data_IF_958621918137
#
_entry.id   IF_958621918137
#
_cell.length_a   1.000
_cell.length_b   1.000
_cell.length_c   1.000
_cell.angle_alpha   90.00
_cell.angle_beta   90.00
_cell.angle_gamma   90.00
#
_symmetry.space_group_name_H-M   'P 1'
#
loop_
_entity.id
_entity.type
_entity.pdbx_description
1 polymer ?
#
# COMPACT_ATOMS: atom_id res chain seq x y z
N UNK A 1 23.96 44.66 59.54
CA UNK A 1 22.47 44.96 59.00
C UNK A 1 23.17 45.48 57.64
N UNK A 2 21.88 44.88 56.32
CA UNK A 2 22.47 45.23 54.90
C UNK A 2 23.40 44.89 54.33
N UNK A 3 23.51 44.51 53.11
CA UNK A 3 22.43 44.05 51.95
C UNK A 3 23.11 43.09 51.17
N UNK A 4 22.46 42.10 50.60
CA UNK A 4 22.50 41.01 49.81
C UNK A 4 23.48 41.63 48.33
N UNK A 5 24.10 40.05 47.46
CA UNK A 5 24.32 40.87 45.81
C UNK A 5 23.61 40.07 45.17
N UNK A 6 22.77 40.71 44.06
CA UNK A 6 22.89 40.34 43.32
C UNK A 6 23.18 40.02 41.78
N UNK A 7 24.19 39.21 41.18
CA UNK A 7 24.17 39.00 39.99
C UNK A 7 23.22 38.16 39.13
N UNK A 8 23.17 38.86 37.80
CA UNK A 8 21.61 38.10 37.06
C UNK A 8 22.67 36.91 36.35
N UNK A 9 22.95 36.18 36.46
CA UNK A 9 22.86 35.04 35.00
C UNK A 9 21.88 34.72 34.44
N UNK A 10 21.75 35.52 33.38
CA UNK A 10 20.86 35.05 32.04
C UNK A 10 21.38 33.38 31.81
N UNK A 11 20.69 32.20 32.25
CA UNK A 11 21.26 30.99 31.81
C UNK A 11 20.43 31.04 30.34
N UNK A 12 21.00 31.37 29.63
CA UNK A 12 20.75 30.57 27.81
C UNK A 12 20.74 29.37 27.81
N UNK A 13 19.02 28.59 27.54
CA UNK A 13 18.96 27.52 27.70
C UNK A 13 19.56 26.87 26.44
N UNK A 14 20.24 26.09 26.10
CA UNK A 14 21.09 25.91 24.50
C UNK A 14 19.64 24.46 24.78
N UNK A 15 18.52 24.93 23.57
CA UNK A 15 17.53 23.80 23.86
C UNK A 15 17.97 22.73 22.29
N UNK A 16 18.62 21.40 23.07
CA UNK A 16 19.05 20.81 22.47
C UNK A 16 18.04 19.97 21.19
N UNK A 17 17.68 19.93 20.02
CA UNK A 17 16.89 19.52 19.08
C UNK A 17 16.58 17.84 19.57
N UNK A 18 15.62 17.94 20.17
CA UNK A 18 14.73 16.70 20.92
C UNK A 18 14.66 16.05 19.39
N UNK A 19 15.82 15.12 18.67
CA UNK A 19 15.69 14.16 17.66
C UNK A 19 14.88 12.52 18.70
N UNK A 20 13.76 12.72 17.87
CA UNK A 20 12.85 11.86 18.12
C UNK A 20 14.04 10.04 18.29
N UNK A 21 13.84 9.82 19.65
CA UNK A 21 14.94 8.67 19.44
C UNK A 21 13.97 7.70 18.94
N UNK A 22 14.33 6.88 18.08
CA UNK A 22 14.00 5.91 17.06
C UNK A 22 13.90 4.74 18.08
N UNK A 23 12.77 4.17 18.99
CA UNK A 23 12.92 2.96 19.52
C UNK A 23 13.74 1.89 19.22
N UNK A 24 14.81 2.02 19.32
CA UNK A 24 15.57 0.58 19.08
C UNK A 24 15.08 -0.58 19.67
N UNK A 25 13.89 -0.70 20.02
CA UNK A 25 13.36 -1.96 20.24
C UNK A 25 12.70 -2.55 19.95
N UNK A 26 12.07 -2.22 18.98
CA UNK A 26 10.93 -2.75 17.87
C UNK A 26 11.89 -3.14 16.39
N UNK A 27 12.26 -4.23 16.12
CA UNK A 27 12.23 -4.66 14.74
C UNK A 27 11.54 -4.57 13.51
N UNK A 28 12.29 -4.01 12.44
CA UNK A 28 11.52 -3.37 11.21
C UNK A 28 11.99 -4.09 10.56
N UNK A 29 11.14 -4.59 9.30
CA UNK A 29 11.25 -5.03 8.41
C UNK A 29 11.23 -4.85 6.83
N UNK A 30 11.38 -4.98 5.85
CA UNK A 30 11.33 -4.59 4.70
C UNK A 30 10.87 -5.75 3.83
N UNK A 31 9.82 -5.22 3.34
CA UNK A 31 8.77 -6.29 2.60
C UNK A 31 9.00 -6.43 0.61
N UNK A 32 8.55 -7.63 0.36
CA UNK A 32 8.60 -7.65 -0.79
C UNK A 32 7.03 -8.51 -1.42
N UNK A 33 5.88 -7.95 -1.87
CA UNK A 33 5.16 -8.49 -2.38
C UNK A 33 5.14 -8.76 -3.77
N UNK A 34 4.98 -9.93 -3.74
CA UNK A 34 4.36 -9.87 -5.62
C UNK A 34 2.88 -10.46 -5.66
N UNK A 35 2.26 -9.83 -6.06
CA UNK A 35 1.07 -10.09 -6.39
C UNK A 35 0.54 -10.95 -7.90
N UNK A 36 0.33 -12.36 -7.72
CA UNK A 36 -0.02 -13.28 -9.18
C UNK A 36 -0.40 -13.46 -10.10
N UNK A 37 -1.99 -13.38 -9.62
CA UNK A 37 -3.45 -14.17 -10.06
C UNK A 37 -4.54 -14.05 -8.85
N UNK A 38 -5.46 -14.02 -9.38
CA UNK A 38 -6.88 -15.15 -8.83
C UNK A 38 -7.33 -16.37 -9.92
N UNK A 39 -7.94 -16.68 -9.50
CA UNK A 39 -8.90 -17.49 -9.92
C UNK A 39 -10.55 -18.05 -9.42
N UNK A 40 -11.54 -18.25 -10.46
CA UNK A 40 -12.45 -18.74 -10.45
C UNK A 40 -13.37 -17.48 -9.86
N UNK A 41 -12.89 -15.83 -10.62
CA UNK A 41 -13.64 -14.86 -9.49
C UNK A 41 -15.46 -15.06 -10.32
N UNK A 42 -15.74 -14.25 -9.70
CA UNK A 42 -17.63 -13.99 -10.23
C UNK A 42 -17.67 -13.58 -11.21
N UNK A 43 -18.70 -13.26 -12.18
CA UNK A 43 -18.48 -12.88 -13.14
C UNK A 43 -19.71 -11.87 -12.45
N UNK A 44 -19.30 -10.52 -12.56
CA UNK A 44 -20.91 -9.39 -11.85
C UNK A 44 -22.16 -9.41 -12.82
N UNK A 45 -21.02 -8.98 -13.87
CA UNK A 45 -21.94 -8.05 -14.85
C UNK A 45 -23.00 -8.83 -15.67
N UNK A 46 -24.18 -8.94 -16.12
CA UNK A 46 -25.44 -9.29 -16.90
C UNK A 46 -24.51 -9.64 -18.56
N UNK A 47 -23.52 -9.28 -18.60
CA UNK A 47 -22.92 -9.05 -20.41
C UNK A 47 -22.09 -10.50 -19.93
N UNK A 48 -21.66 -11.19 -18.70
CA UNK A 48 -20.37 -12.08 -18.33
C UNK A 48 -19.29 -11.84 -19.01
N UNK A 49 -18.82 -10.70 -18.37
CA UNK A 49 -17.75 -10.10 -18.54
C UNK A 49 -16.87 -9.60 -17.26
N UNK A 50 -15.91 -9.71 -16.68
CA UNK A 50 -15.34 -9.03 -15.38
C UNK A 50 -14.20 -8.27 -15.97
N UNK A 51 -14.09 -7.35 -15.19
CA UNK A 51 -12.65 -6.16 -15.19
C UNK A 51 -11.83 -6.45 -13.94
N UNK A 52 -11.55 -7.34 -13.38
CA UNK A 52 -11.39 -7.43 -11.97
C UNK A 52 -10.11 -6.54 -12.30
N UNK A 53 -9.78 -6.10 -9.97
CA UNK A 53 -8.74 -5.46 -9.95
C UNK A 53 -8.86 -5.86 -8.39
N UNK A 54 -7.38 -4.97 -7.38
CA UNK A 54 -7.49 -5.33 -6.07
C UNK A 54 -6.84 -3.66 -5.31
N UNK A 55 -7.43 -3.79 -4.36
CA UNK A 55 -6.88 -2.71 -3.64
C UNK A 55 -6.17 -3.49 -2.43
N UNK A 56 -4.69 -3.38 -1.92
CA UNK A 56 -3.56 -3.82 -1.20
C UNK A 56 -3.36 -2.96 0.01
N UNK A 57 -3.33 -3.24 1.39
CA UNK A 57 -3.42 -2.15 2.36
C UNK A 57 -2.38 -2.73 3.46
N UNK A 58 -1.64 -1.99 4.02
CA UNK A 58 -0.96 -2.43 5.28
C UNK A 58 -1.02 -1.62 6.07
N UNK A 59 -1.77 -2.01 7.46
CA UNK A 59 -1.94 -1.12 8.81
C UNK A 59 -3.03 -0.16 8.04
N UNK A 60 -3.63 0.35 7.17
CA UNK A 60 -4.51 1.43 6.77
C UNK A 60 -3.54 2.66 6.68
N UNK A 61 -2.37 2.60 6.42
CA UNK A 61 -1.20 3.45 6.58
C UNK A 61 -1.00 3.92 5.29
N UNK A 62 -0.44 2.24 4.13
CA UNK A 62 -0.48 2.35 2.59
C UNK A 62 -1.42 1.71 2.24
N UNK A 63 -1.81 2.19 0.97
CA UNK A 63 -2.75 0.98 -0.20
C UNK A 63 -1.98 1.52 -1.59
N UNK A 64 -2.21 0.42 -2.39
CA UNK A 64 -1.90 0.38 -3.74
C UNK A 64 -3.39 -0.25 -4.17
N UNK A 65 -3.21 0.39 -5.52
CA UNK A 65 -4.80 -0.24 -6.79
C UNK A 65 -3.47 -1.06 -7.52
N UNK A 66 -3.82 -2.14 -7.68
CA UNK A 66 -3.42 -2.82 -9.06
C UNK A 66 -3.89 -2.25 -10.50
N UNK A 67 -3.62 -2.94 -11.58
CA UNK A 67 -4.15 -2.56 -12.77
C UNK A 67 -5.43 -3.09 -12.95
N UNK A 68 -6.24 -2.54 -14.07
CA UNK A 68 -7.53 -3.43 -14.29
C UNK A 68 -6.98 -4.41 -15.25
N UNK A 69 -7.86 -5.37 -14.87
CA UNK A 69 -7.52 -6.27 -16.19
C UNK A 69 -8.91 -6.79 -16.96
N UNK A 70 -9.18 -6.32 -18.60
CA UNK A 70 -10.40 -6.59 -19.02
C UNK A 70 -10.85 -7.90 -19.33
N UNK A 71 -11.58 -8.37 -19.00
CA UNK A 71 -12.45 -9.34 -19.24
C UNK A 71 -12.19 -10.62 -19.07
N UNK A 72 -11.73 -11.06 -18.07
CA UNK A 72 -11.02 -11.99 -17.52
C UNK A 72 -11.67 -12.43 -15.98
N UNK A 73 -11.91 -13.30 -15.80
CA UNK A 73 -12.22 -14.24 -14.70
C UNK A 73 -11.00 -14.83 -13.73
N UNK A 74 -10.04 -14.75 -14.22
CA UNK A 74 -8.91 -15.51 -14.00
C UNK A 74 -7.35 -14.73 -14.46
N UNK A 75 -7.45 -13.02 -13.60
CA UNK A 75 -6.90 -12.24 -14.05
C UNK A 75 -5.27 -12.79 -13.15
N UNK A 76 -4.16 -11.99 -13.94
CA UNK A 76 -2.87 -12.17 -13.86
C UNK A 76 -1.89 -10.76 -14.01
N UNK A 77 -1.68 -10.47 -12.45
CA UNK A 77 -0.84 -9.51 -12.19
C UNK A 77 0.45 -9.14 -11.96
N UNK A 78 1.17 -10.36 -12.88
CA UNK A 78 2.63 -10.61 -13.01
C UNK A 78 3.72 -9.09 -12.57
N UNK A 79 2.78 -8.35 -13.08
CA UNK A 79 4.16 -6.90 -12.95
C UNK A 79 3.70 -6.36 -11.78
N UNK A 80 2.72 -6.42 -10.81
CA UNK A 80 2.45 -6.08 -9.46
C UNK A 80 3.32 -6.41 -8.54
N UNK A 81 4.68 -5.46 -8.22
CA UNK A 81 5.52 -5.90 -7.49
C UNK A 81 5.45 -4.79 -6.49
N UNK A 82 5.04 -4.64 -5.42
CA UNK A 82 5.55 -4.19 -3.95
C UNK A 82 6.68 -4.45 -3.77
N UNK A 83 7.29 -3.15 -3.00
CA UNK A 83 8.77 -3.37 -2.24
C UNK A 83 8.13 -1.73 -1.18
N UNK A 84 8.35 -2.21 0.54
CA UNK A 84 8.01 -1.74 1.55
C UNK A 84 8.42 -1.95 2.62
N UNK A 85 9.03 -0.60 3.16
CA UNK A 85 10.40 -0.23 3.79
C UNK A 85 9.88 -0.04 5.48
N UNK A 86 10.50 -0.80 6.12
CA UNK A 86 10.58 0.06 7.79
C UNK A 86 9.06 -0.27 8.40
N UNK A 87 8.95 -1.37 8.05
CA UNK A 87 7.40 -1.94 8.36
C UNK A 87 7.25 -2.89 9.69
N UNK A 88 6.59 -2.85 10.99
CA UNK A 88 6.36 -3.28 12.39
C UNK A 88 6.39 -4.65 12.16
N UNK A 89 6.78 -5.80 13.18
CA UNK A 89 6.87 -7.05 12.93
C UNK A 89 5.25 -7.40 12.93
N UNK A 90 4.46 -6.70 13.63
CA UNK A 90 3.09 -7.06 13.48
C UNK A 90 2.04 -6.74 12.48
N UNK A 91 2.63 -5.88 11.64
CA UNK A 91 1.72 -5.51 10.30
C UNK A 91 1.10 -6.80 9.93
N UNK A 92 -0.19 -6.13 9.08
CA UNK A 92 -1.27 -6.66 8.71
C UNK A 92 -1.14 -6.61 7.19
N UNK A 93 -1.45 -7.34 6.68
CA UNK A 93 -1.90 -6.80 4.74
C UNK A 93 -3.59 -7.44 4.59
N UNK A 94 -4.01 -6.29 4.21
CA UNK A 94 -5.66 -6.71 3.59
C UNK A 94 -5.52 -6.49 2.41
N UNK A 95 -6.54 -7.21 1.54
CA UNK A 95 -6.45 -7.33 0.38
C UNK A 95 -8.01 -7.56 -0.15
N UNK A 96 -8.27 -6.24 -0.87
CA UNK A 96 -10.21 -6.12 -1.63
C UNK A 96 -9.88 -6.06 -3.16
N UNK A 97 -10.94 -6.70 -3.41
CA UNK A 97 -11.10 -7.01 -5.19
C UNK A 97 -12.36 -6.83 -5.36
N UNK A 98 -12.36 -5.71 -6.46
CA UNK A 98 -12.97 -5.26 -6.51
C UNK A 98 -13.57 -5.58 -8.62
N UNK A 99 -14.65 -5.40 -9.40
CA UNK A 99 -14.91 -5.77 -10.71
C UNK A 99 -15.36 -4.01 -11.08
N UNK A 100 -14.51 -3.56 -12.17
CA UNK A 100 -14.52 -2.60 -12.83
C UNK A 100 -15.85 -2.63 -13.54
N UNK A 101 -16.73 -1.86 -13.30
CA UNK A 101 -17.92 -1.53 -14.37
C UNK A 101 -18.13 0.04 -14.78
N UNK A 102 -18.38 0.11 -16.03
CA UNK A 102 -18.40 1.28 -17.22
C UNK A 102 -19.60 1.49 -17.19
N UNK A 103 -19.91 2.61 -16.32
CA UNK A 103 -21.12 3.24 -16.29
C UNK A 103 -21.55 3.45 -14.93
N UNK A 104 -21.01 2.40 -13.69
CA UNK A 104 -21.48 2.93 -11.99
C UNK A 104 -20.55 3.76 -11.95
N UNK A 105 -21.18 4.54 -10.78
CA UNK A 105 -20.10 5.49 -9.96
C UNK A 105 -19.68 4.83 -9.18
N UNK A 106 -20.37 3.06 -8.60
CA UNK A 106 -18.97 1.97 -7.38
C UNK A 106 -18.82 1.44 -8.16
N UNK A 107 -18.12 0.36 -8.22
CA UNK A 107 -17.25 -0.81 -8.95
C UNK A 107 -17.50 -2.30 -7.64
N UNK A 108 -18.31 -2.80 -8.31
CA UNK A 108 -18.87 -4.13 -7.61
C UNK A 108 -17.59 -4.69 -6.73
N UNK A 109 -18.14 -4.96 -5.14
CA UNK A 109 -17.25 -5.53 -4.50
C UNK A 109 -17.21 -7.48 -4.36
N UNK A 110 -16.38 -7.43 -5.23
CA UNK A 110 -15.96 -9.34 -5.55
C UNK A 110 -15.77 -9.65 -3.94
N UNK A 111 -14.82 -9.13 -2.95
CA UNK A 111 -14.71 -9.92 -1.63
C UNK A 111 -13.12 -9.17 -1.59
N UNK A 112 -12.85 -9.93 0.25
CA UNK A 112 -11.45 -10.13 0.11
C UNK A 112 -10.75 -11.14 1.64
N UNK A 113 -9.35 -11.13 1.66
CA UNK A 113 -8.87 -11.40 2.75
C UNK A 113 -8.48 -10.73 3.44
N UNK A 114 -7.96 -11.03 4.52
CA UNK A 114 -6.95 -10.18 5.25
C UNK A 114 -5.35 -11.59 5.78
N UNK A 115 -4.03 -10.89 5.85
CA UNK A 115 -2.93 -11.70 6.01
C UNK A 115 -2.19 -10.90 7.68
N UNK A 116 -2.65 -11.31 8.79
CA UNK A 116 -2.48 -10.86 9.94
C UNK A 116 -0.96 -11.05 10.55
N UNK A 117 -0.40 -11.95 10.01
CA UNK A 117 1.30 -11.64 10.19
C UNK A 117 1.62 -11.33 8.92
N UNK A 118 2.38 -10.53 8.96
CA UNK A 118 2.75 -10.27 7.29
C UNK A 118 4.37 -10.79 7.24
N UNK A 119 4.77 -10.77 7.59
CA UNK A 119 6.52 -10.77 8.10
C UNK A 119 6.89 -12.38 8.27
N UNK A 120 5.95 -12.97 9.05
CA UNK A 120 6.35 -14.80 9.05
C UNK A 120 5.14 -15.28 8.09
N UNK A 121 5.01 -14.78 6.93
CA UNK A 121 3.40 -15.36 5.73
C UNK A 121 4.47 -16.52 5.38
N UNK A 122 3.43 -17.83 5.49
CA UNK A 122 3.35 -18.61 4.47
C UNK A 122 2.19 -18.48 3.36
N UNK A 123 2.70 -19.03 2.10
CA UNK A 123 1.61 -19.16 1.08
C UNK A 123 0.64 -20.34 1.67
N UNK A 124 -0.61 -20.15 1.42
CA UNK A 124 -1.72 -21.53 1.35
C UNK A 124 -1.42 -21.84 -0.01
N UNK A 125 -1.58 -23.62 0.07
CA UNK A 125 -1.66 -24.18 -1.11
C UNK A 125 -2.35 -23.78 -1.82
N UNK A 126 -3.56 -23.94 -1.96
CA UNK A 126 -4.49 -23.40 -2.82
C UNK A 126 -4.91 -22.10 -3.38
N UNK A 127 -3.74 -21.11 -2.48
CA UNK A 127 -4.04 -19.32 -2.64
C UNK A 127 -5.03 -19.22 -1.36
N UNK A 128 -5.02 -17.71 -1.14
CA UNK A 128 -5.90 -17.13 -0.18
C UNK A 128 -7.61 -17.14 -0.67
N UNK A 129 -8.29 -17.83 0.16
CA UNK A 129 -9.53 -17.28 -0.36
C UNK A 129 -10.17 -16.11 -0.46
N UNK A 130 -11.28 -15.48 -1.22
CA UNK A 130 -11.80 -14.39 -1.43
C UNK A 130 -13.00 -14.39 -1.27
N UNK A 131 -13.39 -13.63 -0.31
CA UNK A 131 -14.61 -14.14 0.75
C UNK A 131 -15.67 -12.66 0.82
N UNK A 132 -16.74 -12.53 0.69
CA UNK A 132 -17.51 -11.09 0.53
C UNK A 132 -18.31 -10.68 1.96
N UNK A 133 -18.73 -10.14 2.07
CA UNK A 133 -19.43 -9.35 3.26
C UNK A 133 -20.79 -10.26 3.82
N UNK A 134 -21.15 -11.01 3.01
CA UNK A 134 -22.06 -12.55 3.13
C UNK A 134 -21.72 -13.60 3.40
N UNK A 135 -20.20 -13.93 3.13
CA UNK A 135 -19.41 -14.96 3.76
C UNK A 135 -19.20 -16.01 2.60
N UNK A 136 -19.96 -15.60 1.19
CA UNK A 136 -19.58 -15.92 -0.21
C UNK A 136 -18.00 -15.93 -0.59
N UNK A 137 -17.74 -17.52 -1.08
CA UNK A 137 -16.71 -17.81 -1.46
C UNK A 137 -16.74 -17.36 -3.30
N UNK A 138 -15.61 -16.77 -3.53
CA UNK A 138 -15.34 -15.89 -5.27
C UNK A 138 -14.09 -16.41 -5.36
N UNK A 139 -13.55 -17.78 -5.41
CA UNK A 139 -11.77 -17.80 -5.98
C UNK A 139 -11.43 -18.19 -5.02
N UNK A 140 -9.98 -18.20 -5.46
CA UNK A 140 -8.44 -18.01 -4.85
C UNK A 140 -7.87 -16.90 -5.33
N UNK A 141 -7.15 -16.52 -4.59
CA UNK A 141 -5.86 -15.01 -4.63
C UNK A 141 -4.78 -15.97 -4.15
N UNK A 142 -3.56 -15.24 -5.58
CA UNK A 142 -2.04 -15.85 -5.23
C UNK A 142 -1.30 -15.07 -5.29
N UNK A 143 -0.37 -14.96 -4.52
CA UNK A 143 0.73 -13.65 -3.70
C UNK A 143 2.44 -14.64 -3.33
N UNK A 144 2.71 -14.23 -3.34
CA UNK A 144 4.28 -14.65 -2.46
C UNK A 144 4.82 -13.20 -1.15
N UNK A 145 5.04 -13.12 -0.19
CA UNK A 145 5.87 -12.09 0.18
C UNK A 145 7.09 -12.46 0.62
N UNK A 146 8.04 -11.75 0.88
CA UNK A 146 9.71 -11.98 1.47
C UNK A 146 9.75 -10.78 1.75
N UNK A 147 9.85 -11.29 3.22
CA UNK A 147 10.35 -10.31 4.29
C UNK A 147 11.69 -10.36 4.96
N UNK A 148 12.41 -9.52 5.15
CA UNK A 148 13.95 -9.37 5.55
C UNK A 148 14.31 -8.06 6.68
N UNK A 149 14.70 -7.89 7.29
CA UNK A 149 15.05 -7.34 8.87
C UNK A 149 15.49 -6.01 8.17
N UNK A 150 14.97 -5.08 8.73
CA UNK A 150 15.63 -3.96 7.52
C UNK A 150 16.89 -3.37 8.26
N UNK A 151 17.66 -2.29 6.96
CA UNK A 151 18.96 -2.32 7.14
C UNK A 151 19.29 -0.76 8.08
N UNK A 152 20.37 -0.81 8.56
CA UNK A 152 20.38 0.23 9.38
C UNK A 152 19.86 2.07 8.37
N UNK A 153 20.50 1.81 7.07
CA UNK A 153 19.47 2.40 6.26
C UNK A 153 17.96 2.90 5.79
N UNK A 154 17.80 1.81 5.89
CA UNK A 154 16.52 1.82 6.03
C UNK A 154 15.59 2.29 7.47
N UNK A 155 15.95 2.16 8.30
CA UNK A 155 15.54 2.47 9.33
C UNK A 155 15.50 4.06 9.88
N UNK A 156 16.51 4.64 8.89
CA UNK A 156 16.26 6.05 9.02
C UNK A 156 15.03 6.56 8.03
N UNK A 157 14.45 5.76 6.88
CA UNK A 157 13.65 6.00 6.37
C UNK A 157 12.24 6.24 7.35
N UNK A 158 11.13 7.05 6.50
CA UNK A 158 9.83 6.78 7.19
C UNK A 158 9.18 5.48 7.62
N UNK A 159 8.30 5.21 8.72
CA UNK A 159 7.41 4.00 8.38
C UNK A 159 6.91 3.75 7.17
N UNK A 160 6.29 2.57 6.61
CA UNK A 160 5.92 2.17 5.39
C UNK A 160 6.14 3.02 4.29
N UNK A 161 7.68 3.42 4.26
CA UNK A 161 8.01 4.12 2.73
C UNK A 161 8.04 3.32 1.87
N UNK A 162 7.54 3.18 0.81
CA UNK A 162 7.44 2.83 -0.49
C UNK A 162 7.97 3.12 -1.71
N UNK A 163 9.51 1.98 -1.87
CA UNK A 163 10.05 1.73 -2.75
C UNK A 163 9.87 0.94 -3.81
N UNK A 164 8.70 0.54 -4.42
CA UNK A 164 8.57 -0.36 -5.62
C UNK A 164 8.45 0.19 -6.85
N UNK A 165 8.10 -0.19 -7.86
CA UNK A 165 7.86 0.64 -9.35
C UNK A 165 6.66 1.51 -8.81
N UNK A 166 7.17 2.66 -9.65
CA UNK A 166 5.95 3.50 -9.39
C UNK A 166 4.93 3.61 -10.70
N UNK A 167 4.24 2.99 -10.68
CA UNK A 167 3.06 3.12 -12.22
C UNK A 167 2.36 4.87 -12.03
N UNK A 168 2.39 5.88 -12.64
CA UNK A 168 2.21 6.93 -13.14
C UNK A 168 0.54 6.39 -13.77
N UNK A 169 -0.56 6.54 -12.80
CA UNK A 169 -1.49 6.34 -13.96
C UNK A 169 -2.21 8.03 -14.32
N UNK A 170 -1.44 8.41 -15.85
CA UNK A 170 -2.67 9.24 -16.28
C UNK A 170 -4.22 9.35 -16.04
N UNK A 171 -4.37 9.92 -15.11
CA UNK A 171 -6.07 10.29 -15.08
C UNK A 171 -6.60 11.09 -16.34
N UNK A 172 -6.52 10.89 -17.55
CA UNK A 172 -7.64 11.75 -18.31
C UNK A 172 -8.98 11.67 -17.71
N UNK A 173 -8.92 12.54 -16.52
CA UNK A 173 -10.67 12.84 -16.29
C UNK A 173 -10.91 13.98 -17.21
N UNK A 174 -12.35 13.94 -17.70
CA UNK A 174 -12.89 14.78 -18.68
C UNK A 174 -12.84 16.52 -18.31
N UNK A 175 -12.77 16.29 -16.85
CA UNK A 175 -12.60 17.94 -16.34
C UNK A 175 -11.31 18.25 -16.18
N UNK A 176 -10.52 17.96 -16.91
CA UNK A 176 -9.09 18.16 -17.43
C UNK A 176 -8.65 18.15 -18.62
N UNK A 177 -9.85 18.01 -19.22
CA UNK A 177 -9.91 18.27 -21.06
C UNK A 177 -9.62 19.42 -21.72
N UNK A 178 -9.11 20.84 -21.03
CA UNK A 178 -9.07 21.71 -21.78
C UNK A 178 -7.70 22.30 -21.25
N UNK A 179 -7.15 21.84 -19.92
CA UNK A 179 -5.83 22.86 -19.75
C UNK A 179 -4.47 22.00 -19.87
N UNK A 180 -4.56 20.44 -20.55
CA UNK A 180 -3.43 19.36 -20.92
C UNK A 180 -2.85 20.05 -22.10
N UNK A 181 -4.09 20.69 -23.38
CA UNK A 181 -3.66 20.65 -24.96
C UNK A 181 -3.04 21.77 -25.07
N UNK A 182 -1.93 22.29 -23.82
CA UNK A 182 -1.02 23.34 -24.35
C UNK A 182 0.22 23.59 -24.22
N UNK A 183 0.94 22.66 -23.54
CA UNK A 183 2.20 22.54 -23.43
C UNK A 183 2.37 20.83 -23.57
N UNK A 184 2.69 20.12 -24.97
CA UNK A 184 3.17 18.97 -25.17
C UNK A 184 5.06 18.86 -25.06
N UNK A 185 5.68 20.33 -24.52
CA UNK A 185 6.56 20.14 -24.00
C UNK A 185 7.21 20.76 -22.98
N UNK A 186 8.36 20.24 -22.39
CA UNK A 186 8.95 20.35 -21.08
C UNK A 186 8.33 20.01 -19.47
N UNK A 187 8.27 18.63 -18.72
CA UNK A 187 8.62 19.05 -17.67
C UNK A 187 9.55 18.19 -17.09
N UNK A 188 10.94 18.76 -16.45
CA UNK A 188 11.82 18.26 -16.03
C UNK A 188 11.51 17.23 -14.73
N UNK A 189 11.99 16.09 -14.44
CA UNK A 189 12.63 15.91 -12.90
C UNK A 189 13.48 16.19 -12.08
N UNK A 190 13.09 16.98 -11.01
CA UNK A 190 14.36 17.47 -10.24
C UNK A 190 14.09 16.09 -9.26
#
# INVERSE_FOLDING_TARGET
MSSHAISSGLKHAMIEPTIFALDDSQSNYDVIIQFHSAENIPKMDVSGHADPYFIAKIDDRISFTSTILLNTVTPKWDAEKWIVRNIPLNAKLTVKNYDKDDGKILDDYIGGFEILDLINYHAPLKGHQIIDSFNCHHGFFHLSIQSMESSKETKYLPRYTFDGPCRYSRRDSFAIGRLTMLNADCVYST
#
